data_IF_778303127665
#
_entry.id   IF_778303127665
#
_cell.length_a   1.000
_cell.length_b   1.000
_cell.length_c   1.000
_cell.angle_alpha   90.00
_cell.angle_beta   90.00
_cell.angle_gamma   90.00
#
_symmetry.space_group_name_H-M   'P 1'
#
loop_
_entity.id
_entity.type
_entity.pdbx_description
1 polymer ?
#
# COMPACT_ATOMS: atom_id res chain seq x y z
N UNK A 1 -8.53 -22.58 34.93
CA UNK A 1 -8.54 -22.56 33.84
C UNK A 1 -8.14 -21.44 33.35
N UNK A 2 -6.78 -21.30 32.63
CA UNK A 2 -6.55 -19.90 32.05
C UNK A 2 -7.00 -19.85 30.67
N UNK A 3 -7.83 -18.65 30.81
CA UNK A 3 -8.45 -18.34 29.43
C UNK A 3 -6.78 -17.68 28.65
N UNK A 4 -6.57 -18.28 27.75
CA UNK A 4 -4.73 -17.61 27.02
C UNK A 4 -5.53 -16.49 26.70
N UNK A 5 -5.59 -14.99 27.02
CA UNK A 5 -6.32 -14.25 26.33
C UNK A 5 -5.32 -13.92 24.88
N UNK A 6 -5.58 -14.20 24.59
CA UNK A 6 -5.24 -14.18 22.72
C UNK A 6 -5.70 -12.63 22.19
N UNK A 7 -4.71 -11.76 22.40
CA UNK A 7 -4.53 -10.68 21.94
C UNK A 7 -4.47 -10.39 19.92
N UNK A 8 -5.93 -10.86 19.62
CA UNK A 8 -5.76 -11.04 18.27
C UNK A 8 -5.61 -10.15 17.32
N UNK A 9 -4.90 -9.89 16.65
CA UNK A 9 -4.48 -8.42 15.86
C UNK A 9 -5.53 -7.55 15.53
N UNK A 10 -6.77 -8.24 15.45
CA UNK A 10 -8.57 -7.91 15.00
C UNK A 10 -8.92 -7.07 15.84
N UNK A 11 -8.42 -7.40 17.28
CA UNK A 11 -8.97 -6.54 18.16
C UNK A 11 -8.57 -5.03 18.07
N UNK A 12 -7.80 -4.85 17.56
CA UNK A 12 -6.90 -3.74 17.83
C UNK A 12 -7.77 -2.34 17.11
N UNK A 13 -7.95 -1.13 17.73
CA UNK A 13 -8.77 -0.02 17.37
C UNK A 13 -7.85 0.03 15.63
N UNK A 14 -9.18 0.42 14.79
CA UNK A 14 -8.55 1.14 13.51
C UNK A 14 -7.00 2.03 13.23
N UNK A 15 -7.20 2.91 13.94
CA UNK A 15 -5.94 3.80 13.80
C UNK A 15 -4.94 3.27 14.36
N UNK A 16 -4.67 2.48 15.39
CA UNK A 16 -3.23 1.30 15.67
C UNK A 16 -3.30 0.51 14.97
N UNK A 17 -4.16 -0.51 14.31
CA UNK A 17 -4.16 -1.18 13.21
C UNK A 17 -3.78 -0.06 11.93
N UNK A 18 -3.68 0.91 11.42
CA UNK A 18 -3.50 1.87 10.42
C UNK A 18 -2.32 2.05 10.62
N UNK A 19 -1.49 2.49 12.05
CA UNK A 19 -0.45 2.55 11.90
C UNK A 19 0.94 1.43 12.18
N UNK A 20 0.75 0.30 11.85
CA UNK A 20 1.05 -0.88 11.93
C UNK A 20 0.92 -1.54 10.60
N UNK A 21 0.20 -0.60 9.73
CA UNK A 21 0.25 -0.93 8.48
C UNK A 21 1.18 0.05 7.98
N UNK A 22 1.17 1.31 8.43
CA UNK A 22 2.52 2.49 7.72
C UNK A 22 4.03 1.92 8.32
N UNK A 23 3.89 1.71 9.29
CA UNK A 23 5.44 0.72 9.71
C UNK A 23 5.96 -0.38 8.83
N UNK A 24 4.39 -0.93 8.25
CA UNK A 24 4.95 -2.29 7.40
C UNK A 24 6.34 -1.88 6.34
N UNK A 25 6.03 -0.56 5.67
CA UNK A 25 6.40 -0.17 4.23
C UNK A 25 7.97 -0.28 4.67
N UNK A 26 8.76 -0.47 3.42
CA UNK A 26 10.16 -0.58 3.66
C UNK A 26 10.75 0.93 3.88
N UNK A 27 11.24 1.37 5.31
CA UNK A 27 11.49 2.68 5.37
C UNK A 27 12.95 3.02 4.44
N UNK A 28 13.58 2.31 4.46
CA UNK A 28 14.61 2.83 3.05
C UNK A 28 14.23 2.86 1.77
N UNK A 29 13.24 2.57 1.62
CA UNK A 29 12.64 3.14 0.23
C UNK A 29 11.34 4.70 0.20
N UNK A 30 12.23 5.61 -0.60
CA UNK A 30 11.44 6.54 -0.78
C UNK A 30 10.47 6.62 -1.53
N UNK A 31 10.58 5.82 -2.56
CA UNK A 31 9.01 5.08 -3.26
C UNK A 31 8.63 3.59 -3.45
N UNK A 32 7.82 3.26 -3.49
CA UNK A 32 7.09 2.07 -3.53
C UNK A 32 6.86 1.53 -4.28
N UNK A 33 7.27 0.04 -4.65
CA UNK A 33 6.42 -0.76 -5.99
C UNK A 33 4.70 -0.98 -5.85
N UNK A 34 4.47 -0.53 -6.82
CA UNK A 34 2.73 -0.80 -7.06
C UNK A 34 2.23 -2.09 -6.60
N UNK A 35 2.74 -2.74 -6.55
CA UNK A 35 2.82 -4.41 -6.34
C UNK A 35 3.41 -5.08 -6.19
N UNK A 36 3.26 -6.04 -4.94
CA UNK A 36 4.27 -6.94 -4.54
C UNK A 36 3.93 -6.91 -2.82
N UNK A 37 4.98 -7.56 -2.13
CA UNK A 37 5.30 -7.61 -1.15
C UNK A 37 5.79 -6.67 -0.21
N UNK A 38 6.25 -5.80 -0.98
CA UNK A 38 6.81 -4.54 -0.12
C UNK A 38 5.44 -3.49 -0.81
N UNK A 39 4.43 -3.92 -1.23
CA UNK A 39 3.19 -2.91 -1.58
C UNK A 39 2.10 -2.78 -0.90
N UNK A 40 1.41 -1.35 -0.02
CA UNK A 40 0.24 -2.13 0.30
C UNK A 40 -0.96 -3.00 -0.01
N UNK A 41 -0.82 -3.34 -1.46
CA UNK A 41 -1.45 -4.16 -2.26
C UNK A 41 -1.30 -5.26 -1.42
N UNK A 42 0.19 -5.60 -0.94
CA UNK A 42 0.15 -7.29 0.13
C UNK A 42 -1.04 -7.26 1.24
N UNK A 43 -1.21 -6.10 1.77
CA UNK A 43 -1.98 -6.08 2.90
C UNK A 43 -2.83 -6.54 2.43
N UNK A 44 -3.63 -5.80 1.25
CA UNK A 44 -5.18 -5.88 0.75
C UNK A 44 -5.42 -7.76 0.86
N UNK A 45 -4.66 -8.72 0.67
CA UNK A 45 -4.62 -10.01 0.86
C UNK A 45 -4.53 -10.86 1.79
N UNK A 46 -4.59 -10.34 3.02
CA UNK A 46 -3.81 -10.60 4.21
C UNK A 46 -5.99 -11.24 4.67
N UNK A 47 -6.06 -9.80 5.02
CA UNK A 47 -7.31 -10.21 6.09
C UNK A 47 -8.70 -9.23 5.38
N UNK A 48 -10.01 -9.22 5.65
CA UNK A 48 -10.79 -8.40 5.14
C UNK A 48 -10.25 -7.15 5.82
N UNK A 49 -10.54 -6.95 7.60
CA UNK A 49 -10.04 -5.87 8.41
C UNK A 49 -8.96 -4.94 7.67
N UNK A 50 -7.58 -6.20 7.60
CA UNK A 50 -6.34 -4.92 7.10
C UNK A 50 -6.75 -4.55 5.56
N UNK A 51 -7.26 -5.58 4.97
CA UNK A 51 -7.73 -4.20 3.50
C UNK A 51 -8.39 -3.42 3.95
N UNK A 52 -9.71 -3.53 4.53
CA UNK A 52 -10.44 -2.22 4.87
C UNK A 52 -9.87 -0.81 5.31
N UNK A 53 -9.04 -1.49 6.66
CA UNK A 53 -7.53 -0.55 7.30
C UNK A 53 -6.76 0.55 6.56
N UNK A 54 -6.27 -0.44 5.37
CA UNK A 54 -5.41 0.19 3.90
C UNK A 54 -5.69 1.11 3.15
N UNK A 55 -6.68 0.10 2.93
CA UNK A 55 -8.05 1.09 2.14
C UNK A 55 -8.27 2.72 2.30
N UNK A 56 -8.50 2.43 3.99
CA UNK A 56 -9.21 3.96 4.30
C UNK A 56 -7.68 4.71 5.28
N UNK A 57 -6.50 4.48 4.89
CA UNK A 57 -5.15 5.01 5.19
C UNK A 57 -4.29 5.73 4.34
N UNK A 58 -4.71 6.75 3.71
CA UNK A 58 -4.63 7.92 2.89
C UNK A 58 -2.96 7.64 2.37
N UNK A 59 -1.64 7.61 3.36
CA UNK A 59 -0.16 7.50 3.71
C UNK A 59 0.29 6.23 3.43
N UNK A 60 -0.14 5.14 2.41
CA UNK A 60 0.27 4.17 2.36
C UNK A 60 0.08 4.57 0.92
N UNK A 61 -0.74 5.18 0.53
CA UNK A 61 -1.12 5.19 -1.20
C UNK A 61 0.02 6.56 -1.44
N UNK A 62 0.79 7.13 -0.79
CA UNK A 62 1.44 8.29 -0.76
C UNK A 62 2.80 8.31 -1.55
N UNK A 63 3.57 7.30 -2.13
CA UNK A 63 5.11 7.38 -2.66
C UNK A 63 4.76 6.07 -3.84
N UNK A 64 4.20 6.51 -5.11
CA UNK A 64 4.24 5.33 -5.76
C UNK A 64 5.87 5.54 -7.06
N UNK A 65 6.44 3.94 -6.95
CA UNK A 65 7.85 3.81 -8.55
C UNK A 65 7.13 3.38 -9.50
N UNK A 66 7.08 3.89 -10.23
CA UNK A 66 6.53 3.53 -11.49
C UNK A 66 8.29 2.95 -12.72
N UNK A 67 7.88 1.98 -14.02
CA UNK A 67 8.92 1.81 -14.62
C UNK A 67 8.12 1.85 -16.07
N UNK A 68 8.73 2.68 -16.52
CA UNK A 68 8.14 3.28 -18.04
C UNK A 68 9.65 3.92 -18.50
N UNK A 69 9.99 2.49 -19.18
CA UNK A 69 11.49 3.00 -20.03
C UNK A 69 10.91 2.48 -21.43
N UNK A 70 11.85 2.89 -22.48
CA UNK A 70 11.72 2.92 -23.68
C UNK A 70 11.32 1.71 -24.21
N UNK A 71 11.86 0.85 -23.48
CA UNK A 71 11.63 -1.09 -23.98
C UNK A 71 10.40 -1.74 -23.35
N UNK A 72 9.59 -0.87 -22.48
CA UNK A 72 8.60 -1.59 -21.81
C UNK A 72 7.39 -1.42 -22.68
N UNK A 73 6.73 -2.97 -22.55
CA UNK A 73 5.82 -3.10 -23.83
C UNK A 73 4.66 -2.23 -23.26
N UNK A 74 4.41 -1.81 -24.06
CA UNK A 74 2.50 -1.18 -24.31
C UNK A 74 1.62 -1.50 -23.74
N UNK A 75 1.49 -2.85 -23.19
CA UNK A 75 0.69 -2.97 -22.20
C UNK A 75 0.44 -2.84 -20.57
N UNK A 76 1.96 -3.05 -20.50
CA UNK A 76 2.68 -2.81 -19.13
C UNK A 76 2.47 -0.94 -18.76
N UNK A 77 2.79 -0.56 -19.99
CA UNK A 77 2.70 1.24 -19.53
C UNK A 77 1.35 1.15 -19.33
N UNK A 78 -0.04 0.38 -19.82
CA UNK A 78 -1.39 0.72 -19.48
C UNK A 78 -1.81 0.37 -18.19
N UNK A 79 -1.39 -0.63 -18.04
CA UNK A 79 -1.05 -1.65 -16.83
C UNK A 79 -0.60 -0.49 -15.47
N UNK A 80 0.58 -0.06 -15.45
CA UNK A 80 0.74 0.59 -14.54
C UNK A 80 0.02 2.09 -14.40
N UNK A 81 -0.63 2.90 -15.42
CA UNK A 81 -1.30 3.91 -15.67
C UNK A 81 -2.40 3.46 -14.65
N UNK A 82 -2.90 2.75 -14.81
CA UNK A 82 -4.23 2.35 -14.22
C UNK A 82 -4.13 2.27 -12.76
N UNK A 83 -2.77 1.08 -12.26
CA UNK A 83 -2.49 1.24 -11.02
C UNK A 83 -2.28 2.92 -10.78
N UNK A 84 -1.15 4.00 -10.91
CA UNK A 84 -1.28 5.40 -10.92
C UNK A 84 -3.04 5.64 -10.51
N UNK A 85 -3.48 5.39 -11.52
CA UNK A 85 -4.68 6.10 -10.71
C UNK A 85 -5.27 5.62 -9.66
N UNK A 86 -5.47 4.52 -9.28
CA UNK A 86 -6.18 3.42 -8.02
C UNK A 86 -4.93 4.25 -6.86
N UNK A 87 -3.63 4.27 -7.15
CA UNK A 87 -2.68 5.32 -6.03
C UNK A 87 -3.44 6.73 -5.70
N UNK A 88 -4.09 7.38 -6.82
CA UNK A 88 -3.72 8.79 -7.08
C UNK A 88 -5.60 8.73 -6.24
N UNK A 89 -6.30 8.17 -6.52
CA UNK A 89 -8.03 8.01 -6.40
C UNK A 89 -7.37 7.52 -4.30
N UNK A 90 -6.61 6.60 -4.18
CA UNK A 90 -6.45 6.54 -2.31
C UNK A 90 -5.80 7.12 -1.48
N UNK A 91 -4.74 8.22 -2.23
CA UNK A 91 -4.51 9.13 -1.82
C UNK A 91 -4.88 9.87 -1.21
N UNK A 92 -6.33 10.20 -1.61
CA UNK A 92 -6.90 11.19 -1.17
C UNK A 92 -6.11 13.03 -0.91
N UNK A 93 -6.01 13.46 -0.46
CA UNK A 93 -5.66 14.95 -0.42
C UNK A 93 -4.12 14.79 0.45
N UNK A 94 -3.87 14.01 0.47
CA UNK A 94 -2.21 13.21 1.01
C UNK A 94 -1.32 13.41 0.32
N UNK A 95 -0.10 14.62 0.27
CA UNK A 95 1.03 14.56 -0.87
C UNK A 95 0.98 13.42 -1.26
N UNK A 96 1.18 13.02 -2.66
CA UNK A 96 1.38 12.07 -3.79
C UNK A 96 2.78 12.06 -4.06
N UNK A 97 3.90 11.48 -4.31
CA UNK A 97 5.23 11.32 -4.77
C UNK A 97 5.43 10.24 -5.53
N UNK A 98 5.38 10.76 -6.81
CA UNK A 98 5.74 9.64 -7.87
C UNK A 98 7.15 9.79 -8.53
N UNK A 99 7.93 8.62 -8.87
CA UNK A 99 9.04 7.73 -9.23
C UNK A 99 8.85 7.83 -10.66
N UNK A 100 9.01 8.19 -11.77
CA UNK A 100 9.45 7.41 -13.13
C UNK A 100 10.87 6.94 -13.06
N UNK A 101 10.89 5.94 -13.54
CA UNK A 101 12.07 5.04 -13.90
C UNK A 101 11.82 5.22 -15.12
N UNK A 102 12.82 5.10 -15.89
CA UNK A 102 13.50 5.22 -17.45
C UNK A 102 14.02 4.44 -17.69
#
# INVERSE_FOLDING_TARGET
MSSANKYPILTLPAEITSEILIHFLPKDREFIPPVGCQSPSFLLRICRQWRDAALATPPLWSSIDLQLDGTTRESVIKQQLKLLETWLQRSGSFPLSIRLRS
#
